data_IF_070505411993
#
_entry.id   IF_070505411993
#
_cell.length_a   1.000
_cell.length_b   1.000
_cell.length_c   1.000
_cell.angle_alpha   90.00
_cell.angle_beta   90.00
_cell.angle_gamma   90.00
#
_symmetry.space_group_name_H-M   'P 1'
#
loop_
_entity.id
_entity.type
_entity.pdbx_description
1 polymer ?
#
# COMPACT_ATOMS: atom_id res chain seq x y z
N UNK A 1 -10.27 32.60 11.50
CA UNK A 1 -10.47 32.30 10.03
C UNK A 1 -9.20 31.23 9.47
N UNK A 2 -8.26 31.03 9.75
CA UNK A 2 -6.54 30.55 9.45
C UNK A 2 -6.93 29.06 10.12
N UNK A 3 -7.31 28.87 10.92
CA UNK A 3 -7.88 27.37 11.80
C UNK A 3 -8.72 26.59 10.54
N UNK A 4 -9.85 27.88 10.04
CA UNK A 4 -10.66 26.83 9.34
C UNK A 4 -9.95 26.39 8.27
N UNK A 5 -9.11 27.03 7.48
CA UNK A 5 -8.76 27.05 6.38
C UNK A 5 -8.12 26.11 6.73
N UNK A 6 -6.99 25.54 7.73
CA UNK A 6 -6.38 24.36 7.96
C UNK A 6 -7.18 23.22 7.77
N UNK A 7 -8.35 23.33 8.93
CA UNK A 7 -9.06 22.25 8.34
C UNK A 7 -9.79 21.58 7.67
N UNK A 8 -9.76 22.34 6.75
CA UNK A 8 -11.25 22.82 5.46
C UNK A 8 -9.60 21.68 4.59
N UNK A 9 -8.66 22.21 4.30
CA UNK A 9 -7.25 21.60 3.81
C UNK A 9 -7.13 20.14 4.00
N UNK A 10 -7.15 19.97 5.50
CA UNK A 10 -6.76 18.60 6.14
C UNK A 10 -7.54 17.91 5.48
N UNK A 11 -9.09 18.13 5.69
CA UNK A 11 -10.32 17.38 5.26
C UNK A 11 -10.31 17.19 3.89
N UNK A 12 -9.85 18.22 2.90
CA UNK A 12 -9.74 17.99 1.55
C UNK A 12 -8.11 16.71 1.08
N UNK A 13 -7.31 17.09 1.80
CA UNK A 13 -5.89 16.15 1.10
C UNK A 13 -6.50 14.51 1.95
N UNK A 14 -7.25 14.71 3.21
CA UNK A 14 -7.61 13.11 3.58
C UNK A 14 -8.50 12.62 2.15
N UNK A 15 -9.63 13.65 1.80
CA UNK A 15 -11.00 12.80 1.27
C UNK A 15 -9.76 12.41 -0.36
N UNK A 16 -8.68 13.20 -0.91
CA UNK A 16 -7.97 12.96 -2.04
C UNK A 16 -7.21 11.83 -2.01
N UNK A 17 -6.66 11.68 -0.81
CA UNK A 17 -6.35 10.32 -0.49
C UNK A 17 -6.92 9.30 -0.53
N UNK A 18 -7.76 9.11 0.14
CA UNK A 18 -8.95 8.20 0.42
C UNK A 18 -8.96 7.54 -1.43
N UNK A 19 -9.81 8.73 -1.95
CA UNK A 19 -10.03 8.80 -3.50
C UNK A 19 -9.25 8.04 -4.63
N UNK A 20 -7.59 8.19 -4.10
CA UNK A 20 -6.43 7.68 -4.42
C UNK A 20 -6.46 5.81 -4.46
N UNK A 21 -6.38 6.07 -3.33
CA UNK A 21 -6.51 4.30 -2.49
C UNK A 21 -7.08 3.28 -3.28
N UNK A 22 -8.75 4.13 -3.02
CA UNK A 22 -9.63 3.16 -3.66
C UNK A 22 -9.57 3.18 -5.16
N UNK A 23 -9.39 3.72 -6.17
CA UNK A 23 -9.16 3.79 -7.38
C UNK A 23 -7.78 2.94 -7.68
N UNK A 24 -6.64 3.14 -7.31
CA UNK A 24 -5.13 2.23 -6.69
C UNK A 24 -6.08 0.52 -6.71
N UNK A 25 -6.65 0.06 -6.00
CA UNK A 25 -7.51 -0.78 -5.25
C UNK A 25 -8.00 -1.25 -6.11
N UNK A 26 -8.93 -0.91 -7.11
CA UNK A 26 -10.06 -1.16 -7.84
C UNK A 26 -8.86 -1.38 -9.62
N UNK A 27 -8.22 -0.45 -9.48
CA UNK A 27 -7.37 -1.30 -10.56
C UNK A 27 -6.66 -2.30 -10.66
N UNK A 28 -6.25 -2.62 -9.24
CA UNK A 28 -4.97 -3.89 -9.12
C UNK A 28 -5.85 -4.89 -9.18
N UNK A 29 -7.19 -4.86 -8.50
CA UNK A 29 -8.34 -6.12 -8.30
C UNK A 29 -8.50 -6.67 -9.13
N UNK A 30 -8.31 -6.29 -10.34
CA UNK A 30 -8.62 -7.05 -12.34
C UNK A 30 -7.39 -7.01 -12.10
N UNK A 31 -6.14 -7.40 -11.85
CA UNK A 31 -5.10 -7.82 -11.68
C UNK A 31 -3.97 -9.02 -11.08
N UNK A 32 -4.96 -9.68 -10.51
CA UNK A 32 -4.94 -10.97 -9.65
C UNK A 32 -4.06 -11.46 -10.67
N UNK A 33 -2.76 -12.78 -10.08
CA UNK A 33 -1.81 -12.98 -10.66
C UNK A 33 -0.75 -12.54 -11.60
N UNK A 34 -1.01 -11.13 -11.75
CA UNK A 34 -0.01 -10.44 -12.43
C UNK A 34 1.29 -9.83 -11.71
N UNK A 35 1.93 -10.16 -12.40
CA UNK A 35 3.68 -9.48 -11.46
C UNK A 35 4.36 -8.40 -11.73
N UNK A 36 4.52 -8.06 -10.31
CA UNK A 36 5.00 -6.24 -10.02
C UNK A 36 5.75 -6.55 -9.61
N UNK A 37 7.16 -5.49 -10.04
CA UNK A 37 8.17 -4.80 -9.53
C UNK A 37 7.74 -4.15 -7.99
N UNK A 38 8.58 -5.38 -6.79
CA UNK A 38 7.79 -4.21 -5.37
C UNK A 38 9.17 -3.86 -4.53
N UNK A 39 9.20 -3.45 -4.00
CA UNK A 39 10.24 -2.66 -2.87
C UNK A 39 9.75 -3.49 -1.64
N UNK A 40 10.51 -4.17 -0.60
CA UNK A 40 10.40 -4.44 0.34
C UNK A 40 10.50 -3.05 1.17
N UNK A 41 9.25 -2.42 2.15
CA UNK A 41 9.32 -1.51 2.79
C UNK A 41 9.88 -1.93 4.43
N UNK A 42 9.21 -3.20 4.67
CA UNK A 42 9.18 -3.78 6.46
C UNK A 42 9.71 -5.07 6.62
N UNK A 43 10.25 -5.78 6.94
CA UNK A 43 10.56 -7.03 7.76
C UNK A 43 9.62 -7.19 9.35
N UNK A 44 8.92 -8.97 9.28
CA UNK A 44 8.11 -9.01 10.73
C UNK A 44 8.30 -10.22 10.79
N UNK A 45 7.94 -10.95 11.86
CA UNK A 45 8.11 -12.55 12.04
C UNK A 45 7.03 -13.25 11.09
N UNK A 46 5.71 -12.01 10.56
CA UNK A 46 4.47 -13.07 10.17
C UNK A 46 4.55 -12.71 8.87
N UNK A 47 5.73 -11.72 8.29
CA UNK A 47 6.17 -11.70 6.58
C UNK A 47 6.78 -10.03 6.31
N UNK A 48 6.20 -9.43 4.95
CA UNK A 48 7.49 -8.82 4.19
C UNK A 48 5.64 -7.77 4.07
N UNK A 49 5.99 -6.76 4.37
CA UNK A 49 5.81 -5.21 3.93
C UNK A 49 6.41 -5.19 2.92
N UNK A 50 5.63 -5.02 1.20
CA UNK A 50 6.26 -4.25 0.09
C UNK A 50 5.62 -3.69 -0.58
N UNK A 51 6.14 -2.48 -1.11
CA UNK A 51 5.67 -0.86 -1.74
C UNK A 51 5.84 -1.26 -3.15
N UNK A 52 4.46 -1.42 -4.10
CA UNK A 52 4.62 -1.30 -5.54
C UNK A 52 5.07 0.37 -6.05
N UNK A 53 6.25 0.47 -6.35
CA UNK A 53 6.48 1.99 -6.29
C UNK A 53 5.42 2.85 -7.78
N UNK A 54 5.55 1.83 -8.32
CA UNK A 54 4.99 2.68 -10.24
C UNK A 54 3.28 2.30 -9.45
N UNK A 55 2.66 1.84 -8.83
CA UNK A 55 1.10 2.24 -8.96
C UNK A 55 1.07 2.96 -7.43
N UNK A 56 1.68 2.86 -6.45
CA UNK A 56 1.79 3.59 -4.94
C UNK A 56 1.33 2.73 -4.00
N UNK A 57 1.39 1.28 -3.96
CA UNK A 57 0.59 0.62 -3.50
C UNK A 57 1.15 0.33 -2.82
N UNK A 58 0.39 -0.14 -1.05
CA UNK A 58 1.28 -1.64 -0.47
C UNK A 58 0.24 -2.90 -0.14
N UNK A 59 1.67 -3.71 -0.16
CA UNK A 59 1.63 -5.27 -0.16
C UNK A 59 1.74 -5.74 1.01
N UNK A 60 1.30 -7.25 0.96
CA UNK A 60 1.67 -7.88 2.55
C UNK A 60 2.05 -9.50 2.18
N UNK A 61 3.23 -10.09 2.18
CA UNK A 61 3.70 -11.55 1.42
C UNK A 61 3.81 -12.18 2.76
N UNK A 62 2.93 -12.83 3.76
CA UNK A 62 3.29 -13.86 4.43
C UNK A 62 3.93 -14.76 4.46
N UNK A 63 4.96 -14.92 5.25
CA UNK A 63 5.99 -16.07 5.38
C UNK A 63 5.78 -16.99 5.22
N UNK A 64 4.35 -17.70 4.99
CA UNK A 64 4.17 -18.94 4.44
C UNK A 64 3.65 -19.37 3.18
N UNK A 65 3.95 -18.04 2.64
CA UNK A 65 4.30 -18.06 1.04
C UNK A 65 5.36 -18.18 0.51
N UNK A 66 6.50 -17.86 1.17
CA UNK A 66 7.86 -18.00 1.09
C UNK A 66 8.58 -18.95 0.99
N UNK A 67 8.48 -20.48 0.02
CA UNK A 67 8.80 -21.17 -0.19
C UNK A 67 10.65 -21.35 0.19
N UNK A 68 10.16 -22.40 0.90
CA UNK A 68 12.05 -22.94 1.22
C UNK A 68 13.05 -21.83 2.19
N UNK A 69 12.94 -21.05 3.15
CA UNK A 69 14.06 -20.11 3.52
C UNK A 69 13.49 -19.91 5.48
N UNK A 70 14.46 -20.31 5.96
CA UNK A 70 14.57 -20.60 6.99
C UNK A 70 14.70 -18.62 8.31
N UNK A 71 13.50 -18.31 8.45
CA UNK A 71 14.11 -16.91 8.85
C UNK A 71 13.94 -16.59 9.79
N UNK A 72 15.44 -16.64 10.25
CA UNK A 72 15.89 -16.45 12.16
C UNK A 72 15.72 -14.82 12.67
#
# INVERSE_FOLDING_TARGET
VSALISATERRAMAAERETVDRLIAAYLAERVDDRFDARISGVTKSGLFVQLPQYGADGFIPVSSLDGDYYI
#
